data_IF_136155714480
#
_entry.id   IF_136155714480
#
_cell.length_a   1.000
_cell.length_b   1.000
_cell.length_c   1.000
_cell.angle_alpha   90.00
_cell.angle_beta   90.00
_cell.angle_gamma   90.00
#
_symmetry.space_group_name_H-M   'P 1'
#
loop_
_entity.id
_entity.type
_entity.pdbx_description
1 polymer ?
#
# COMPACT_ATOMS: atom_id res chain seq x y z
N UNK A 1 -38.83 -5.52 -70.01
CA UNK A 1 -38.20 -5.18 -69.86
C UNK A 1 -38.48 -5.47 -68.22
N UNK A 2 -37.26 -5.95 -67.49
CA UNK A 2 -37.19 -6.60 -65.90
C UNK A 2 -36.91 -5.10 -65.52
N UNK A 3 -37.69 -5.26 -64.02
CA UNK A 3 -37.42 -3.99 -62.89
C UNK A 3 -36.96 -5.28 -61.89
N UNK A 4 -36.07 -4.71 -61.05
CA UNK A 4 -35.44 -5.61 -60.14
C UNK A 4 -36.13 -4.57 -58.50
N UNK A 5 -36.64 -5.32 -57.45
CA UNK A 5 -36.58 -4.99 -56.03
C UNK A 5 -35.73 -4.66 -55.53
N UNK A 6 -35.99 -3.61 -54.53
CA UNK A 6 -34.72 -3.32 -53.81
C UNK A 6 -35.60 -2.74 -52.48
N UNK A 7 -35.65 -3.93 -51.20
CA UNK A 7 -36.27 -4.00 -49.47
C UNK A 7 -34.85 -3.34 -48.95
N UNK A 8 -34.42 -1.95 -48.41
CA UNK A 8 -33.66 -1.87 -47.79
C UNK A 8 -34.04 -1.40 -46.29
N UNK A 9 -34.02 -2.88 -45.54
CA UNK A 9 -33.45 -3.26 -44.17
C UNK A 9 -32.87 -2.46 -43.33
N UNK A 10 -33.35 -1.26 -42.60
CA UNK A 10 -31.99 -0.95 -41.30
C UNK A 10 -32.17 -1.49 -39.93
N UNK A 11 -31.01 -2.25 -39.84
CA UNK A 11 -30.34 -2.92 -38.72
C UNK A 11 -29.87 -1.67 -37.37
N UNK A 12 -30.48 -1.51 -36.73
CA UNK A 12 -30.56 -0.87 -35.50
C UNK A 12 -29.50 -1.82 -34.56
N UNK A 13 -28.13 -1.62 -34.53
CA UNK A 13 -27.27 -2.13 -33.52
C UNK A 13 -27.00 -1.64 -32.07
N UNK A 14 -27.53 -2.44 -31.16
CA UNK A 14 -27.63 -1.83 -29.95
C UNK A 14 -26.23 -1.82 -29.31
N UNK A 15 -25.39 -0.92 -29.76
CA UNK A 15 -24.41 -1.26 -28.57
C UNK A 15 -24.43 -1.32 -27.24
N UNK A 16 -23.61 -2.48 -26.71
CA UNK A 16 -24.06 -2.50 -25.16
C UNK A 16 -22.52 -2.01 -24.89
N UNK A 17 -22.52 -0.96 -24.15
CA UNK A 17 -21.36 -0.59 -23.25
C UNK A 17 -21.29 -1.40 -22.29
N UNK A 18 -20.10 -2.29 -22.05
CA UNK A 18 -19.66 -3.15 -21.47
C UNK A 18 -18.58 -2.72 -20.48
N UNK A 19 -18.88 -1.75 -19.09
CA UNK A 19 -17.67 -0.89 -18.40
C UNK A 19 -16.80 -2.63 -17.86
N UNK A 20 -15.55 -2.24 -17.91
CA UNK A 20 -14.86 -3.24 -17.05
C UNK A 20 -14.71 -2.31 -16.03
N UNK A 21 -15.21 -3.22 -15.34
CA UNK A 21 -15.23 -3.28 -13.41
C UNK A 21 -13.69 -2.77 -13.43
N UNK A 22 -13.11 -1.78 -12.76
CA UNK A 22 -11.67 -2.00 -12.61
C UNK A 22 -11.30 -3.53 -11.49
N UNK A 23 -10.09 -3.76 -12.14
CA UNK A 23 -9.86 -4.65 -11.06
C UNK A 23 -9.53 -4.32 -10.49
N UNK A 24 -9.55 -4.42 -8.54
CA UNK A 24 -8.52 -3.97 -8.14
C UNK A 24 -7.08 -4.43 -8.26
N UNK A 25 -6.31 -3.34 -8.40
CA UNK A 25 -4.97 -3.35 -8.58
C UNK A 25 -4.10 -4.26 -7.45
N UNK A 26 -3.17 -5.64 -8.45
CA UNK A 26 -3.00 -6.85 -7.62
C UNK A 26 -1.88 -5.89 -6.80
N UNK A 27 -1.83 -6.88 -5.41
CA UNK A 27 -1.08 -6.00 -4.37
C UNK A 27 0.35 -6.68 -4.50
N UNK A 28 0.85 -6.45 -4.29
CA UNK A 28 2.73 -6.45 -4.26
C UNK A 28 2.85 -7.49 -3.30
N UNK A 29 3.59 -8.73 -4.27
CA UNK A 29 3.87 -9.77 -3.25
C UNK A 29 4.58 -9.86 -2.22
N UNK A 30 4.06 -10.39 -1.02
CA UNK A 30 4.07 -10.56 -0.08
C UNK A 30 2.77 -9.66 0.98
N UNK A 31 2.16 -9.06 0.41
CA UNK A 31 1.18 -8.03 0.95
C UNK A 31 -0.33 -8.73 0.30
N UNK A 32 -0.79 -9.43 1.46
CA UNK A 32 -2.31 -10.13 1.76
C UNK A 32 -3.45 -9.13 1.50
N UNK A 33 -4.41 -9.31 0.92
CA UNK A 33 -5.42 -8.04 0.99
C UNK A 33 -6.27 -8.00 2.43
N UNK A 34 -6.65 -6.87 2.80
CA UNK A 34 -6.70 -6.46 4.15
C UNK A 34 -7.97 -5.69 3.94
N UNK A 35 -9.05 -6.09 4.75
CA UNK A 35 -10.66 -4.35 4.61
C UNK A 35 -9.65 -3.09 5.43
N UNK A 36 -10.65 -2.06 4.80
CA UNK A 36 -10.16 -0.88 5.24
C UNK A 36 -10.76 -1.27 6.69
N UNK A 37 -11.75 -1.44 7.48
CA UNK A 37 -12.56 -1.55 8.46
C UNK A 37 -11.52 -2.66 8.99
N UNK A 38 -11.23 -3.99 9.08
CA UNK A 38 -10.49 -4.24 9.86
C UNK A 38 -8.93 -3.87 10.35
N UNK A 39 -8.67 -3.04 8.94
CA UNK A 39 -7.27 -2.45 9.41
C UNK A 39 -7.54 -0.94 10.85
N UNK A 40 -8.88 -0.23 10.71
CA UNK A 40 -9.27 0.84 11.31
C UNK A 40 -9.68 -0.06 12.59
N UNK A 41 -10.24 -1.38 12.76
CA UNK A 41 -10.33 -1.99 14.03
C UNK A 41 -9.12 -2.11 15.01
N UNK A 42 -8.12 -2.42 14.04
CA UNK A 42 -6.82 -2.85 14.85
C UNK A 42 -6.10 -1.78 15.20
N UNK A 43 -5.84 -0.50 14.44
CA UNK A 43 -5.51 0.96 14.56
C UNK A 43 -6.20 1.41 15.92
N UNK A 44 -7.47 1.31 16.14
CA UNK A 44 -7.75 1.78 17.39
C UNK A 44 -8.00 0.73 18.65
N UNK A 45 -7.17 -0.12 18.69
CA UNK A 45 -7.26 -1.04 19.43
C UNK A 45 -5.99 -0.21 20.58
N UNK A 46 -6.32 -0.18 21.92
CA UNK A 46 -5.29 0.96 23.19
C UNK A 46 -4.10 0.24 22.86
N UNK A 47 -3.01 1.24 22.59
CA UNK A 47 -1.66 0.72 23.16
C UNK A 47 -1.25 0.19 24.28
N UNK A 48 -0.85 -0.79 24.47
CA UNK A 48 -0.60 -1.43 25.92
C UNK A 48 -1.74 -3.08 25.85
N UNK A 49 -2.50 -3.08 25.12
CA UNK A 49 -3.48 -4.49 25.38
C UNK A 49 -2.57 -5.32 24.85
N UNK A 50 -2.80 -6.68 25.01
CA UNK A 50 -1.86 -7.30 24.61
C UNK A 50 -1.99 -8.24 23.63
N UNK A 51 -2.58 -7.73 22.86
CA UNK A 51 -2.79 -7.61 21.15
C UNK A 51 -1.39 -8.21 20.76
N UNK A 52 -1.19 -9.52 20.08
CA UNK A 52 -0.30 -9.84 19.84
C UNK A 52 0.50 -9.03 18.86
N UNK A 53 1.94 -9.17 19.34
CA UNK A 53 3.07 -7.93 18.87
C UNK A 53 3.34 -8.80 17.44
N UNK A 54 3.51 -8.06 16.48
CA UNK A 54 3.34 -9.29 14.60
C UNK A 54 5.23 -8.46 15.03
N UNK A 55 6.01 -8.18 15.03
CA UNK A 55 7.19 -7.52 14.53
C UNK A 55 7.31 -7.57 12.92
N UNK A 56 7.32 -6.54 12.87
CA UNK A 56 7.54 -6.64 11.00
C UNK A 56 5.96 -5.95 10.69
N UNK A 57 4.98 -6.51 11.02
CA UNK A 57 3.54 -6.26 10.58
C UNK A 57 3.17 -4.61 10.02
N UNK A 58 2.87 -4.65 8.51
CA UNK A 58 2.23 -2.89 8.21
C UNK A 58 1.48 -3.19 7.37
N UNK A 59 0.61 -2.09 7.80
CA UNK A 59 -0.65 -1.98 7.07
C UNK A 59 -0.61 -0.50 6.13
N UNK A 60 -0.32 -0.91 5.02
CA UNK A 60 -0.54 0.05 3.86
C UNK A 60 -2.04 0.27 3.40
N UNK A 61 -2.83 1.71 2.91
CA UNK A 61 -4.11 1.85 2.03
C UNK A 61 -3.10 2.92 1.09
N UNK A 62 -3.86 2.68 -0.05
CA UNK A 62 -4.11 3.83 -1.04
C UNK A 62 -4.72 5.39 -0.89
N UNK A 63 -5.34 4.76 0.02
CA UNK A 63 -6.69 6.15 0.53
C UNK A 63 -6.26 6.21 2.19
N UNK A 64 -6.91 7.65 1.98
CA UNK A 64 -6.32 8.25 3.57
C UNK A 64 -7.83 7.09 4.46
N UNK A 65 -6.98 7.92 5.83
CA UNK A 65 -7.84 6.91 6.84
C UNK A 65 -8.45 5.63 6.98
N UNK A 66 -7.29 4.84 6.31
CA UNK A 66 -7.19 3.20 6.02
C UNK A 66 -8.43 3.19 4.85
N UNK A 67 -8.71 3.41 3.77
CA UNK A 67 -9.22 3.51 3.07
C UNK A 67 -8.80 2.93 2.02
N UNK A 68 -9.27 2.66 0.73
CA UNK A 68 -9.00 2.24 -0.88
C UNK A 68 -8.60 0.99 -1.11
N UNK A 69 -7.15 1.24 -1.76
CA UNK A 69 -6.65 -0.55 -2.09
C UNK A 69 -5.95 -0.91 -0.22
N UNK A 70 -5.92 -1.50 0.51
CA UNK A 70 -5.71 -2.04 1.36
C UNK A 70 -4.46 -3.52 1.46
N UNK A 71 -3.49 -3.66 2.06
CA UNK A 71 -2.75 -4.47 2.33
C UNK A 71 -1.45 -4.37 3.88
N UNK A 72 -1.85 -5.91 4.19
CA UNK A 72 -0.91 -6.25 5.25
C UNK A 72 0.25 -7.27 4.69
N UNK A 73 1.44 -6.57 5.29
CA UNK A 73 2.88 -7.75 5.11
C UNK A 73 3.36 -7.63 6.08
N UNK A 74 4.21 -8.79 6.76
CA UNK A 74 5.07 -8.79 7.68
C UNK A 74 6.53 -8.75 7.23
N UNK A 75 7.34 -7.73 7.26
CA UNK A 75 8.20 -7.19 6.44
C UNK A 75 9.23 -7.87 7.34
N UNK A 76 10.89 -7.59 6.58
CA UNK A 76 11.86 -8.05 7.51
C UNK A 76 12.22 -6.89 8.09
N UNK A 77 12.61 -7.47 9.40
CA UNK A 77 13.18 -6.29 10.43
C UNK A 77 14.56 -6.27 10.23
N UNK A 78 15.08 -4.96 10.67
CA UNK A 78 16.34 -4.86 11.18
C UNK A 78 16.02 -5.09 12.74
N UNK A 79 16.89 -5.89 13.08
CA UNK A 79 16.86 -6.14 14.51
C UNK A 79 18.38 -5.29 15.31
N UNK A 80 19.00 -5.70 16.26
CA UNK A 80 20.53 -5.60 17.00
C UNK A 80 21.35 -5.54 16.11
N UNK A 81 21.97 -5.25 15.44
CA UNK A 81 23.40 -5.25 14.94
C UNK A 81 23.12 -5.23 13.27
N UNK A 82 22.06 -5.86 12.97
CA UNK A 82 21.58 -5.59 11.23
C UNK A 82 21.15 -4.41 11.10
N UNK A 83 21.43 -3.79 9.57
CA UNK A 83 21.13 -2.89 8.67
C UNK A 83 22.61 -2.00 9.25
N UNK A 84 23.35 -2.58 9.82
CA UNK A 84 24.93 -2.00 9.89
C UNK A 84 25.79 -1.24 8.78
N UNK A 85 25.54 -2.02 7.63
CA UNK A 85 26.62 -1.87 6.32
C UNK A 85 24.91 -1.76 5.11
N UNK A 86 25.47 -1.17 3.67
CA UNK A 86 24.89 -0.57 2.69
C UNK A 86 24.17 -2.06 2.21
N UNK A 87 24.97 -3.43 2.75
CA UNK A 87 24.80 -4.71 2.37
C UNK A 87 23.63 -5.51 3.34
N UNK A 88 23.88 -5.33 4.06
CA UNK A 88 22.71 -5.48 5.62
C UNK A 88 21.20 -4.77 4.91
N UNK A 89 21.63 -3.52 4.73
CA UNK A 89 20.59 -2.52 4.58
C UNK A 89 19.82 -3.08 3.90
N UNK A 90 20.32 -3.29 2.14
CA UNK A 90 19.85 -4.01 0.99
C UNK A 90 18.72 -5.11 1.12
N UNK A 91 19.23 -5.85 1.92
CA UNK A 91 18.64 -7.45 2.24
C UNK A 91 17.00 -7.18 3.17
N UNK A 92 17.06 -5.67 3.92
CA UNK A 92 16.03 -5.88 4.54
C UNK A 92 14.83 -4.41 3.95
N UNK A 93 15.92 -4.04 2.97
CA UNK A 93 15.13 -2.97 2.67
C UNK A 93 13.74 -3.26 1.43
N UNK A 94 12.11 -3.06 1.77
CA UNK A 94 10.90 -3.11 1.06
C UNK A 94 11.40 -2.24 -0.12
N UNK A 95 11.62 -2.74 -0.85
CA UNK A 95 10.83 -1.56 -2.00
C UNK A 95 9.60 -1.59 -2.72
N UNK A 96 8.80 -0.22 -2.81
CA UNK A 96 7.48 -0.40 -2.90
C UNK A 96 7.18 -0.52 -4.22
N UNK A 97 6.06 -1.32 -4.97
CA UNK A 97 5.63 -1.80 -6.02
C UNK A 97 4.32 -0.80 -6.38
N UNK A 98 3.48 -0.94 -7.45
CA UNK A 98 1.99 -0.58 -7.65
C UNK A 98 1.63 -1.27 -6.41
N UNK A 99 0.54 -1.37 -5.86
CA UNK A 99 -0.47 0.23 -6.21
C UNK A 99 -0.13 1.33 -4.80
N UNK A 100 1.39 0.79 -4.80
CA UNK A 100 1.82 1.86 -3.12
C UNK A 100 2.71 2.50 -3.40
N UNK A 101 3.82 2.51 -4.01
CA UNK A 101 4.85 3.62 -5.15
C UNK A 101 4.23 4.63 -4.89
N UNK A 102 4.71 5.38 -4.33
CA UNK A 102 4.38 7.36 -4.38
C UNK A 102 2.68 7.31 -4.14
N UNK A 103 2.22 6.32 -3.17
CA UNK A 103 0.80 6.19 -3.57
C UNK A 103 0.16 6.02 -2.10
N UNK A 104 0.87 5.88 -1.36
CA UNK A 104 0.51 5.64 0.07
C UNK A 104 -0.82 7.31 1.05
N UNK A 105 -1.75 6.71 1.11
CA UNK A 105 -2.79 7.52 1.98
C UNK A 105 -2.65 7.37 2.85
N UNK A 106 -2.42 6.06 3.54
CA UNK A 106 -2.49 5.52 4.61
C UNK A 106 -1.41 4.59 5.42
N UNK A 107 -0.51 4.50 6.53
CA UNK A 107 0.58 3.78 7.05
C UNK A 107 0.51 3.36 8.49
N UNK A 108 -0.08 2.29 8.56
CA UNK A 108 -0.03 1.57 9.82
C UNK A 108 1.08 0.41 10.67
N UNK A 109 1.99 0.93 10.95
CA UNK A 109 2.81 -0.27 11.73
C UNK A 109 2.10 -0.63 13.40
N UNK A 110 2.35 -1.82 12.91
CA UNK A 110 1.89 -2.57 13.74
C UNK A 110 2.75 -2.51 15.29
N UNK A 111 2.15 -2.71 16.59
CA UNK A 111 2.95 -2.10 17.74
C UNK A 111 3.93 -2.89 17.81
N UNK A 112 4.98 -2.14 18.50
CA UNK A 112 6.94 -2.15 18.51
C UNK A 112 7.26 -2.59 17.67
N UNK A 113 7.00 -1.63 16.04
CA UNK A 113 7.25 -1.34 15.06
C UNK A 113 8.00 -0.02 14.78
N UNK A 114 9.33 0.60 14.45
CA UNK A 114 9.49 1.32 13.99
C UNK A 114 9.95 1.69 12.63
N UNK A 115 9.29 2.10 11.16
CA UNK A 115 9.67 2.08 10.22
C UNK A 115 10.61 3.38 10.22
N UNK A 116 11.48 3.29 8.88
CA UNK A 116 12.31 4.15 8.67
C UNK A 116 11.99 4.27 7.10
N UNK A 117 11.88 5.36 7.14
CA UNK A 117 10.76 5.81 5.29
C UNK A 117 11.77 6.74 4.31
N UNK A 118 12.16 6.35 2.70
CA UNK A 118 13.18 6.82 1.82
C UNK A 118 11.94 6.90 0.82
N UNK A 119 13.04 7.94 0.07
CA UNK A 119 12.54 8.21 -1.40
C UNK A 119 13.65 7.49 -2.60
N UNK A 120 14.98 6.88 -2.13
CA UNK A 120 15.67 7.04 -2.83
C UNK A 120 15.72 5.71 -3.72
N UNK A 121 14.53 4.78 -3.00
CA UNK A 121 14.32 2.86 -3.51
C UNK A 121 15.42 2.61 -2.76
N UNK A 122 16.45 2.81 -1.57
CA UNK A 122 17.42 1.72 -1.57
C UNK A 122 17.25 1.63 -0.16
N UNK A 123 16.65 2.42 0.61
CA UNK A 123 16.45 2.63 2.31
C UNK A 123 17.66 3.47 2.45
N UNK A 124 19.26 3.55 2.29
CA UNK A 124 20.19 3.98 2.85
C UNK A 124 20.43 5.59 3.55
N UNK A 125 19.39 6.08 3.18
CA UNK A 125 19.04 7.51 3.19
C UNK A 125 17.74 7.87 4.03
N UNK A 126 17.01 7.96 5.08
CA UNK A 126 16.02 8.08 5.77
C UNK A 126 15.35 9.89 5.92
N UNK A 127 14.36 10.05 5.17
CA UNK A 127 13.79 11.03 5.46
C UNK A 127 12.69 11.73 6.58
N UNK A 128 11.96 10.40 7.24
CA UNK A 128 11.13 10.41 8.04
C UNK A 128 10.93 9.08 9.05
N UNK A 129 10.81 9.17 10.12
CA UNK A 129 10.49 7.47 10.69
C UNK A 129 8.70 7.35 11.18
N UNK A 130 8.38 6.60 10.74
CA UNK A 130 6.76 6.42 11.97
C UNK A 130 6.81 5.33 12.25
N UNK A 131 5.70 5.12 13.82
CA UNK A 131 5.68 4.00 14.67
C UNK A 131 4.28 4.18 14.85
N UNK A 132 3.84 2.79 15.65
CA UNK A 132 2.29 2.86 16.03
C UNK A 132 1.78 4.09 16.35
N UNK A 133 0.67 4.57 16.40
CA UNK A 133 -0.22 4.17 15.63
C UNK A 133 -0.49 4.22 14.12
N UNK A 134 0.75 4.97 13.65
CA UNK A 134 0.66 5.35 12.30
C UNK A 134 -0.12 6.61 12.07
N UNK A 135 -0.32 6.81 10.73
CA UNK A 135 -0.71 7.93 10.21
C UNK A 135 -2.15 7.13 9.41
N UNK A 136 -3.09 7.82 9.41
CA UNK A 136 -4.29 8.06 8.58
C UNK A 136 -4.33 9.01 7.13
N UNK A 137 -3.57 9.83 7.34
CA UNK A 137 -3.19 11.14 6.72
C UNK A 137 -2.02 11.10 6.14
N UNK A 138 -1.19 9.57 5.45
CA UNK A 138 -0.07 10.06 5.17
C UNK A 138 0.82 11.16 4.14
N UNK A 139 -0.38 11.42 3.12
CA UNK A 139 0.07 12.35 2.71
C UNK A 139 0.66 14.09 2.82
N UNK A 140 -0.30 13.79 4.39
CA UNK A 140 0.33 15.30 4.79
C UNK A 140 1.27 14.55 6.25
N UNK A 141 1.43 13.76 5.95
CA UNK A 141 2.81 13.72 7.07
C UNK A 141 3.95 14.05 6.66
N UNK A 142 4.63 14.48 7.63
CA UNK A 142 6.27 15.10 7.63
C UNK A 142 6.40 15.90 7.07
N UNK A 143 5.48 16.77 6.46
CA UNK A 143 5.64 17.89 5.41
C UNK A 143 5.20 17.37 4.15
N UNK A 144 4.76 16.56 3.81
CA UNK A 144 3.95 16.00 2.15
C UNK A 144 4.87 14.97 2.16
N UNK A 145 5.09 14.02 2.80
CA UNK A 145 6.29 12.78 2.14
C UNK A 145 5.54 11.80 1.37
N UNK A 146 4.37 11.79 1.58
CA UNK A 146 3.63 10.47 1.22
C UNK A 146 3.52 9.92 -0.25
N UNK A 147 3.55 11.20 -0.88
CA UNK A 147 3.91 10.94 -2.50
C UNK A 147 5.46 10.66 -2.87
N UNK A 148 5.82 10.87 -2.00
CA UNK A 148 7.50 10.65 -2.39
C UNK A 148 8.21 8.74 -1.82
N UNK A 149 7.61 8.57 -0.93
CA UNK A 149 8.08 7.53 -0.66
C UNK A 149 8.24 6.08 -1.59
N UNK A 150 9.13 5.28 -1.62
CA UNK A 150 9.54 4.56 -2.58
C UNK A 150 10.11 3.19 -2.03
N UNK A 151 10.52 3.27 -0.43
CA UNK A 151 11.04 2.17 0.15
C UNK A 151 10.91 2.62 1.79
N UNK A 152 10.97 1.39 2.49
CA UNK A 152 11.07 2.01 3.90
C UNK A 152 11.90 0.26 4.37
N UNK A 153 12.01 0.88 5.96
CA UNK A 153 12.85 -0.51 6.99
C UNK A 153 12.40 -0.40 8.39
N UNK A 154 11.84 -1.75 8.15
CA UNK A 154 11.21 -1.86 9.52
C UNK A 154 12.32 -2.50 10.56
N UNK A 155 12.31 -1.35 12.02
CA UNK A 155 12.77 -1.97 12.67
C UNK A 155 12.16 -2.48 14.46
N UNK A 156 12.43 -3.69 14.89
CA UNK A 156 11.59 -4.09 15.64
C UNK A 156 12.30 -3.48 17.22
N UNK A 157 11.22 -3.01 18.20
CA UNK A 157 11.45 -2.42 19.53
C UNK A 157 11.08 -3.12 20.14
#
# INVERSE_FOLDING_TARGET
MKFNTSLSSVLLALAALSQAIPTPDALPDGFEPISSEEVRRRMAEPQGSMAKRTPGGIYLCTGENYSGTCGYAVQPVCGSGQCSTASSIAQHCVILTSPYLRNIGSFGPDSGATVYLSTNGNCNEAVASISNPGSGKFFEYAGGIGHQITSFLVFAS
#
